data_IF_091844865876
#
_entry.id   IF_091844865876
#
_cell.length_a   1.000
_cell.length_b   1.000
_cell.length_c   1.000
_cell.angle_alpha   90.00
_cell.angle_beta   90.00
_cell.angle_gamma   90.00
#
_symmetry.space_group_name_H-M   'P 1'
#
loop_
_entity.id
_entity.type
_entity.pdbx_description
1 polymer ?
#
# COMPACT_ATOMS: atom_id res chain seq x y z
N UNK A 1 -33.17 22.50 -73.74
CA UNK A 1 -34.00 22.55 -71.90
C UNK A 1 -33.37 21.58 -71.10
N UNK A 2 -33.25 21.20 -70.37
CA UNK A 2 -32.58 20.51 -69.22
C UNK A 2 -32.27 21.14 -67.77
N UNK A 3 -32.75 20.99 -66.95
CA UNK A 3 -33.09 21.23 -65.51
C UNK A 3 -31.35 21.60 -65.22
N UNK A 4 -31.42 23.06 -64.09
CA UNK A 4 -30.31 22.59 -62.87
C UNK A 4 -31.10 23.68 -61.71
N UNK A 5 -30.80 22.84 -60.78
CA UNK A 5 -31.63 23.25 -59.81
C UNK A 5 -30.83 24.21 -58.99
N UNK A 6 -31.77 25.00 -57.94
CA UNK A 6 -31.47 26.35 -57.29
C UNK A 6 -30.50 26.00 -55.97
N UNK A 7 -29.52 26.37 -55.57
CA UNK A 7 -28.77 25.88 -54.71
C UNK A 7 -29.44 27.07 -53.35
N UNK A 8 -30.16 26.62 -52.59
CA UNK A 8 -30.68 27.21 -51.54
C UNK A 8 -29.21 27.71 -50.62
N UNK A 9 -29.47 29.48 -50.15
CA UNK A 9 -28.32 29.71 -48.96
C UNK A 9 -28.71 29.03 -47.36
N UNK A 10 -27.97 28.58 -46.92
CA UNK A 10 -27.73 28.43 -45.34
C UNK A 10 -26.29 28.88 -45.05
N UNK A 11 -26.23 30.33 -44.99
CA UNK A 11 -25.12 30.57 -44.06
C UNK A 11 -25.82 31.61 -42.83
N UNK A 12 -25.77 30.69 -42.40
CA UNK A 12 -26.22 31.79 -40.83
C UNK A 12 -26.20 31.00 -39.21
N UNK A 13 -25.79 29.70 -39.26
CA UNK A 13 -25.97 29.22 -37.88
C UNK A 13 -24.81 28.07 -37.30
N UNK A 14 -23.39 28.40 -37.74
CA UNK A 14 -22.36 27.43 -37.79
C UNK A 14 -21.43 28.27 -36.68
N UNK A 15 -21.19 29.69 -36.66
CA UNK A 15 -20.15 30.48 -35.76
C UNK A 15 -20.48 30.46 -34.51
N UNK A 16 -21.03 30.25 -33.87
CA UNK A 16 -21.50 30.62 -32.44
C UNK A 16 -21.28 29.46 -31.29
N UNK A 17 -20.99 28.05 -31.85
CA UNK A 17 -20.27 26.91 -30.69
C UNK A 17 -19.16 26.42 -30.62
N UNK A 18 -18.08 27.25 -31.26
CA UNK A 18 -17.50 27.09 -31.03
C UNK A 18 -15.94 28.03 -30.07
N UNK A 19 -16.39 28.86 -29.36
CA UNK A 19 -16.00 29.38 -28.23
C UNK A 19 -15.24 28.51 -27.19
N UNK A 20 -14.01 27.91 -27.86
CA UNK A 20 -13.12 27.21 -26.86
C UNK A 20 -13.00 28.01 -25.28
N UNK A 21 -13.43 27.37 -24.70
CA UNK A 21 -13.39 27.83 -23.32
C UNK A 21 -11.20 28.04 -23.19
N UNK A 22 -11.42 29.60 -22.83
CA UNK A 22 -9.72 30.13 -22.92
C UNK A 22 -9.69 29.24 -21.56
N UNK A 23 -8.67 28.15 -21.24
CA UNK A 23 -8.45 28.04 -20.41
C UNK A 23 -7.16 28.68 -19.45
N UNK A 24 -7.50 29.30 -18.14
CA UNK A 24 -7.07 30.11 -17.55
C UNK A 24 -5.81 29.30 -17.45
N UNK A 25 -4.98 31.23 -17.37
CA UNK A 25 -3.28 31.24 -16.99
C UNK A 25 -3.15 30.13 -15.81
N UNK A 26 -4.17 30.66 -14.50
CA UNK A 26 -3.87 29.81 -13.68
C UNK A 26 -3.99 28.18 -13.77
N UNK A 27 -5.18 27.71 -14.21
CA UNK A 27 -5.05 26.24 -15.11
C UNK A 27 -3.82 25.80 -15.61
N UNK A 28 -3.44 26.37 -16.30
CA UNK A 28 -2.28 25.91 -16.83
C UNK A 28 -0.59 25.94 -15.76
N UNK A 29 -0.63 26.89 -14.88
CA UNK A 29 0.18 26.87 -14.00
C UNK A 29 0.20 25.37 -13.31
N UNK A 30 -1.61 25.08 -12.87
CA UNK A 30 -1.74 24.41 -12.24
C UNK A 30 -1.52 22.93 -12.79
N UNK A 31 -1.86 22.40 -14.02
CA UNK A 31 -1.75 21.62 -14.95
C UNK A 31 0.05 21.01 -14.79
N UNK A 32 0.87 22.43 -14.94
CA UNK A 32 2.58 21.84 -15.15
C UNK A 32 2.84 21.68 -13.96
N UNK A 33 2.07 22.08 -12.31
CA UNK A 33 2.80 21.70 -11.17
C UNK A 33 2.47 20.48 -11.13
N UNK A 34 1.36 19.81 -11.47
CA UNK A 34 0.90 18.60 -11.44
C UNK A 34 1.70 17.66 -12.14
N UNK A 35 1.82 17.94 -13.31
CA UNK A 35 2.79 17.08 -14.41
C UNK A 35 4.20 16.89 -13.69
N UNK A 36 4.95 18.22 -13.45
CA UNK A 36 5.76 18.27 -12.53
C UNK A 36 6.19 17.44 -10.85
N UNK A 37 5.14 17.05 -10.58
CA UNK A 37 4.94 16.27 -9.12
C UNK A 37 4.80 14.92 -9.90
N UNK A 38 3.98 14.79 -10.93
CA UNK A 38 3.47 13.28 -11.07
C UNK A 38 5.18 12.55 -11.61
N UNK A 39 5.98 13.36 -12.61
CA UNK A 39 7.17 12.85 -13.33
C UNK A 39 8.40 12.93 -12.29
N UNK A 40 8.14 13.56 -11.00
CA UNK A 40 9.77 13.31 -9.82
C UNK A 40 9.55 11.86 -10.19
N UNK A 41 10.99 11.62 -9.97
CA UNK A 41 11.53 10.13 -10.08
C UNK A 41 11.22 9.49 -11.19
N UNK A 42 10.86 9.50 -12.45
CA UNK A 42 10.93 9.11 -13.89
C UNK A 42 12.17 9.23 -14.30
N UNK A 43 12.85 8.37 -15.46
CA UNK A 43 14.10 8.47 -16.17
C UNK A 43 14.51 10.04 -16.58
N UNK A 44 15.29 10.78 -16.34
CA UNK A 44 15.63 12.22 -16.40
C UNK A 44 17.47 11.93 -17.22
N UNK A 45 17.67 13.32 -17.61
CA UNK A 45 18.96 12.85 -18.18
C UNK A 45 19.80 13.60 -16.17
N UNK A 46 18.75 14.48 -15.75
CA UNK A 46 19.82 14.78 -14.06
C UNK A 46 19.81 13.91 -13.16
N UNK A 47 20.51 14.08 -12.20
CA UNK A 47 20.29 12.91 -10.91
C UNK A 47 18.72 13.44 -10.08
N UNK A 48 18.19 12.32 -9.45
CA UNK A 48 17.44 12.26 -8.78
C UNK A 48 17.18 13.69 -7.97
N UNK A 49 18.28 13.69 -7.04
CA UNK A 49 18.59 15.00 -6.04
C UNK A 49 18.56 15.84 -6.76
N UNK A 50 19.20 16.11 -7.91
CA UNK A 50 19.11 17.64 -8.65
C UNK A 50 17.47 18.13 -9.20
N UNK A 51 16.79 17.32 -9.23
CA UNK A 51 15.62 16.99 -9.80
C UNK A 51 14.48 17.25 -8.59
N UNK A 52 15.01 16.61 -7.33
CA UNK A 52 14.01 17.17 -6.19
C UNK A 52 14.17 18.55 -5.41
N UNK A 53 15.62 18.37 -5.23
CA UNK A 53 16.18 20.45 -4.88
C UNK A 53 15.31 21.30 -6.07
N UNK A 54 15.27 21.34 -7.23
CA UNK A 54 15.08 21.94 -8.93
C UNK A 54 13.33 22.13 -8.28
N UNK A 55 12.60 20.92 -8.06
CA UNK A 55 11.03 20.69 -8.04
C UNK A 55 10.72 21.13 -6.57
N UNK A 56 11.37 21.14 -5.66
CA UNK A 56 10.98 22.01 -4.30
C UNK A 56 11.02 23.62 -4.22
N UNK A 57 12.24 24.03 -4.98
CA UNK A 57 12.55 25.29 -5.21
C UNK A 57 11.30 26.37 -6.36
N UNK A 58 10.58 25.49 -7.31
CA UNK A 58 9.58 26.03 -8.00
C UNK A 58 8.36 25.64 -7.08
N UNK A 59 7.95 24.79 -6.38
CA UNK A 59 6.86 24.37 -5.18
C UNK A 59 6.62 25.60 -4.49
N UNK A 60 7.71 25.96 -3.97
CA UNK A 60 8.24 26.85 -3.11
C UNK A 60 8.12 28.62 -3.60
N UNK A 61 8.20 28.68 -4.78
CA UNK A 61 7.91 29.93 -5.77
C UNK A 61 6.17 30.05 -5.45
N UNK A 62 5.35 29.03 -6.06
CA UNK A 62 4.11 28.93 -6.54
C UNK A 62 3.61 28.43 -5.06
N UNK A 63 4.24 28.35 -3.99
CA UNK A 63 3.36 28.33 -2.64
C UNK A 63 2.20 29.37 -2.49
N UNK A 64 2.14 30.76 -2.86
CA UNK A 64 1.75 32.19 -2.26
C UNK A 64 0.08 31.71 -2.78
N UNK A 65 0.07 31.42 -4.07
CA UNK A 65 -1.15 31.14 -5.10
C UNK A 65 -1.70 29.89 -5.34
N UNK A 66 -0.67 28.48 -5.11
CA UNK A 66 -1.26 27.31 -5.74
C UNK A 66 -0.94 26.44 -4.86
N UNK A 67 -1.16 26.88 -3.08
CA UNK A 67 -1.13 25.88 -1.93
C UNK A 67 -1.76 24.85 -1.70
N UNK A 68 -3.57 25.27 -2.04
CA UNK A 68 -4.21 24.61 -1.77
C UNK A 68 -4.29 23.32 -2.71
N UNK A 69 -3.81 23.62 -4.02
CA UNK A 69 -3.40 22.69 -5.51
C UNK A 69 -2.31 21.64 -4.76
N UNK A 70 -0.95 22.47 -4.48
CA UNK A 70 -0.14 21.59 -4.59
C UNK A 70 -0.34 20.53 -3.29
N UNK A 71 -0.56 21.22 -1.77
CA UNK A 71 -1.24 20.16 -1.20
C UNK A 71 -1.95 18.97 -1.51
N UNK A 72 -3.05 19.08 -1.97
CA UNK A 72 -3.70 18.07 -2.74
C UNK A 72 -2.54 17.12 -4.03
N UNK A 73 -2.30 17.58 -4.29
CA UNK A 73 -1.53 16.74 -5.62
C UNK A 73 -0.27 15.85 -4.37
N UNK A 74 0.11 16.53 -3.42
CA UNK A 74 1.12 15.84 -2.73
C UNK A 74 0.64 14.58 -1.96
N UNK A 75 -0.22 15.22 -1.52
CA UNK A 75 -1.48 13.97 -0.37
C UNK A 75 -1.74 12.86 -1.15
N UNK A 76 -2.51 13.04 -2.89
CA UNK A 76 -2.49 12.19 -3.73
C UNK A 76 -1.37 11.09 -3.95
N UNK A 77 -0.33 11.96 -4.16
CA UNK A 77 1.09 11.04 -4.46
C UNK A 77 1.11 10.13 -3.23
N UNK A 78 1.08 10.56 -2.39
CA UNK A 78 1.21 9.82 -0.64
C UNK A 78 0.23 8.57 -1.09
N UNK A 79 -0.40 8.45 -1.24
CA UNK A 79 -1.45 7.17 -1.47
C UNK A 79 -1.62 6.36 -2.64
N UNK A 80 -1.89 7.07 -3.42
CA UNK A 80 -1.80 6.62 -5.57
C UNK A 80 -0.56 6.23 -5.67
N UNK A 81 0.82 6.51 -5.47
CA UNK A 81 1.88 6.02 -5.68
C UNK A 81 2.74 5.82 -4.50
N UNK A 82 2.37 4.32 -3.89
CA UNK A 82 2.91 4.08 -2.82
C UNK A 82 4.35 3.70 -2.95
N UNK A 83 5.31 3.16 -4.21
CA UNK A 83 5.98 2.80 -4.77
C UNK A 83 7.14 4.18 -5.10
N UNK A 84 6.82 5.05 -4.67
CA UNK A 84 7.49 6.73 -4.71
C UNK A 84 7.04 7.40 -4.06
N UNK A 85 7.15 6.48 -2.40
CA UNK A 85 6.99 7.08 -0.88
C UNK A 85 8.22 8.21 -0.75
N UNK A 86 9.09 7.16 -1.18
CA UNK A 86 10.76 8.19 -0.41
C UNK A 86 10.98 9.62 -0.96
N UNK A 87 10.42 9.16 -2.50
CA UNK A 87 10.87 10.57 -3.27
C UNK A 87 10.01 11.27 -3.15
N UNK A 88 8.65 11.42 -2.34
CA UNK A 88 7.44 12.22 -2.04
C UNK A 88 8.06 12.92 -0.30
N UNK A 89 8.12 11.91 0.08
CA UNK A 89 8.76 12.51 1.28
C UNK A 89 9.80 13.18 1.54
N UNK A 90 10.84 12.91 0.47
CA UNK A 90 11.94 13.68 0.25
C UNK A 90 11.88 14.94 -0.08
N UNK A 91 11.15 15.10 -0.70
CA UNK A 91 10.16 16.47 -1.40
C UNK A 91 9.20 17.16 -0.46
N UNK A 92 8.61 16.84 0.54
CA UNK A 92 8.40 17.11 1.54
C UNK A 92 9.05 17.81 3.04
N UNK A 93 10.38 17.00 2.50
CA UNK A 93 11.13 17.18 3.74
C UNK A 93 11.69 18.32 3.28
N UNK A 94 11.96 18.78 1.73
CA UNK A 94 12.43 19.71 1.32
C UNK A 94 11.43 20.92 1.01
N UNK A 95 10.64 20.62 0.75
CA UNK A 95 9.86 21.93 1.14
C UNK A 95 9.08 22.14 2.72
N UNK A 96 9.11 22.02 3.67
CA UNK A 96 9.23 21.45 5.06
C UNK A 96 10.26 22.82 5.38
N UNK A 97 11.75 21.91 4.94
CA UNK A 97 12.92 23.09 5.47
C UNK A 97 12.75 24.49 4.70
N UNK A 98 12.24 25.26 3.47
CA UNK A 98 11.69 25.67 3.18
C UNK A 98 10.73 26.81 3.77
N UNK A 99 9.61 25.81 4.06
CA UNK A 99 8.58 26.91 4.47
C UNK A 99 7.72 25.77 5.63
N UNK A 100 7.97 26.00 7.16
CA UNK A 100 8.10 25.40 8.37
C UNK A 100 6.23 25.14 8.49
N UNK A 101 5.22 25.88 7.98
CA UNK A 101 3.56 26.29 7.65
C UNK A 101 3.21 25.32 6.65
N UNK A 102 3.83 24.93 5.54
CA UNK A 102 3.32 24.38 4.61
C UNK A 102 3.47 23.01 5.30
N UNK A 103 4.88 22.69 5.75
CA UNK A 103 4.60 21.21 6.46
C UNK A 103 3.89 21.35 7.29
N UNK A 104 3.78 22.24 8.52
CA UNK A 104 2.37 21.99 9.42
C UNK A 104 1.04 21.40 8.57
N UNK A 105 0.87 22.33 7.96
CA UNK A 105 -0.47 22.28 6.71
C UNK A 105 -0.41 20.88 6.19
N UNK A 106 0.12 20.64 5.60
CA UNK A 106 0.79 19.04 4.89
C UNK A 106 0.64 17.89 6.18
N UNK A 107 0.78 17.98 6.94
CA UNK A 107 0.73 16.49 7.86
C UNK A 107 -0.65 16.57 8.49
N UNK A 108 -1.10 17.86 8.98
CA UNK A 108 -2.51 18.24 9.32
C UNK A 108 -3.50 17.46 8.03
N UNK A 109 -3.10 17.71 6.97
CA UNK A 109 -3.86 17.41 5.89
C UNK A 109 -3.65 15.58 5.52
N UNK A 110 -2.52 15.20 5.79
CA UNK A 110 -2.25 13.83 5.74
C UNK A 110 -2.85 13.41 6.75
N UNK A 111 -3.03 13.87 7.87
CA UNK A 111 -4.01 12.93 9.64
C UNK A 111 -5.33 12.87 9.12
N UNK A 112 -5.65 13.83 8.90
CA UNK A 112 -6.95 14.16 8.23
C UNK A 112 -7.46 13.01 7.50
N UNK A 113 -6.48 12.86 6.17
CA UNK A 113 -7.02 11.22 4.89
C UNK A 113 -6.75 10.51 5.50
N UNK A 114 -5.70 10.14 6.57
CA UNK A 114 -5.81 8.89 7.16
C UNK A 114 -6.85 8.82 7.89
N UNK A 115 -7.58 9.57 8.63
CA UNK A 115 -8.28 9.38 9.94
C UNK A 115 -10.01 9.12 8.73
N UNK A 116 -10.12 10.12 7.70
CA UNK A 116 -10.91 9.69 6.55
C UNK A 116 -11.42 8.40 5.82
N UNK A 117 -10.07 7.65 6.04
CA UNK A 117 -9.38 6.43 5.02
C UNK A 117 -10.05 5.26 6.61
N UNK A 118 -9.81 5.76 7.63
CA UNK A 118 -10.10 4.25 7.97
C UNK A 118 -11.35 4.43 8.38
N UNK A 119 -12.48 5.67 8.44
CA UNK A 119 -13.72 5.91 8.47
C UNK A 119 -14.37 5.00 7.68
N UNK A 120 -13.70 5.43 6.42
CA UNK A 120 -14.07 4.83 5.06
C UNK A 120 -13.73 3.36 4.48
N UNK A 121 -13.14 2.66 5.53
CA UNK A 121 -13.01 1.31 5.22
C UNK A 121 -12.02 1.46 4.22
N UNK A 122 -11.13 2.51 3.90
CA UNK A 122 -10.27 2.37 2.46
C UNK A 122 -8.62 2.27 2.87
N UNK A 123 -8.69 0.82 3.51
CA UNK A 123 -7.49 0.04 4.58
C UNK A 123 -6.15 0.04 3.51
N UNK A 124 -6.13 -0.01 2.65
CA UNK A 124 -5.13 0.00 1.80
C UNK A 124 -4.11 1.82 1.71
N UNK A 125 -5.18 2.99 1.57
CA UNK A 125 -5.03 4.21 1.28
C UNK A 125 -4.75 4.70 2.77
N UNK A 126 -5.58 3.75 4.03
CA UNK A 126 -4.56 4.24 5.27
C UNK A 126 -3.22 3.93 5.61
N UNK A 127 -3.37 2.51 5.21
CA UNK A 127 -1.36 2.19 5.53
C UNK A 127 -0.70 2.57 4.77
N UNK A 128 -1.12 2.99 3.07
CA UNK A 128 0.03 4.22 2.86
C UNK A 128 0.02 5.72 3.44
N UNK A 129 -1.03 5.98 4.15
CA UNK A 129 -0.91 7.24 4.51
C UNK A 129 -0.29 6.79 5.91
N UNK A 130 0.10 5.74 7.20
CA UNK A 130 0.77 5.35 7.90
C UNK A 130 2.07 5.51 7.13
N UNK A 131 2.80 5.04 6.76
CA UNK A 131 3.83 4.65 5.78
C UNK A 131 4.76 5.97 5.73
N UNK A 132 3.48 6.90 5.05
CA UNK A 132 4.15 7.75 4.44
C UNK A 132 4.21 9.03 5.85
N UNK A 133 3.53 9.02 6.54
CA UNK A 133 3.88 9.58 7.73
C UNK A 133 5.09 9.38 8.73
N UNK A 134 5.50 7.89 8.48
CA UNK A 134 6.09 7.12 9.27
C UNK A 134 7.34 7.29 8.71
N UNK A 135 7.54 7.38 7.28
CA UNK A 135 9.08 7.68 6.43
C UNK A 135 9.39 9.42 6.33
N UNK A 136 7.88 10.26 6.76
CA UNK A 136 8.11 11.63 7.10
C UNK A 136 9.29 12.31 8.38
N UNK A 137 9.12 11.26 9.31
CA UNK A 137 10.20 11.39 10.44
C UNK A 137 11.72 10.98 9.81
N UNK A 138 12.08 10.30 9.48
CA UNK A 138 13.69 9.99 8.16
C UNK A 138 13.74 11.57 7.73
N UNK A 139 12.29 12.10 6.97
CA UNK A 139 13.15 13.81 6.51
C UNK A 139 12.63 14.66 7.24
N UNK A 140 12.91 14.20 9.18
CA UNK A 140 12.83 15.46 9.70
C UNK A 140 11.44 15.98 9.89
N UNK A 141 10.19 15.82 9.10
CA UNK A 141 8.98 16.79 9.42
C UNK A 141 8.37 16.37 10.55
N UNK A 142 8.13 15.21 10.75
CA UNK A 142 7.71 14.88 11.68
C UNK A 142 8.23 13.99 13.03
N UNK A 143 8.08 14.59 14.22
CA UNK A 143 8.89 13.93 15.37
C UNK A 143 8.46 12.52 15.88
N UNK A 144 9.61 11.98 15.75
CA UNK A 144 9.37 10.55 16.45
C UNK A 144 8.70 10.10 17.33
N UNK A 145 8.42 11.05 18.34
CA UNK A 145 7.65 10.89 19.63
C UNK A 145 6.24 10.76 19.55
N UNK A 146 5.68 11.79 18.25
CA UNK A 146 4.36 11.91 18.05
C UNK A 146 3.78 10.95 16.99
N UNK A 147 4.82 10.36 16.50
CA UNK A 147 4.81 8.78 15.34
C UNK A 147 4.59 7.75 16.40
N UNK A 148 5.72 7.51 17.19
CA UNK A 148 5.78 6.34 18.37
C UNK A 148 4.36 6.42 19.36
N UNK A 149 3.91 7.44 19.75
CA UNK A 149 2.25 7.67 20.33
C UNK A 149 1.58 7.37 19.24
N UNK A 150 1.81 7.45 18.16
CA UNK A 150 0.53 7.10 17.39
C UNK A 150 0.52 5.21 17.30
N UNK A 151 1.79 4.88 17.12
CA UNK A 151 1.49 3.45 16.65
C UNK A 151 1.18 2.51 17.80
N UNK A 152 1.57 3.52 19.15
CA UNK A 152 1.19 2.61 20.19
C UNK A 152 -0.74 2.30 20.43
N UNK A 153 -1.14 3.56 20.20
CA UNK A 153 -1.98 3.62 20.20
C UNK A 153 -3.55 2.58 19.22
N UNK A 154 -2.35 2.58 17.91
CA UNK A 154 -2.90 1.84 17.00
C UNK A 154 -2.73 0.48 17.83
N UNK A 155 -1.89 -0.36 18.63
CA UNK A 155 -2.04 -1.40 19.20
C UNK A 155 -2.71 -1.33 20.65
N UNK A 156 -2.63 -0.31 21.15
CA UNK A 156 -3.76 -0.16 22.06
C UNK A 156 -5.13 -0.83 21.72
N UNK A 157 -5.57 -0.12 20.46
CA UNK A 157 -6.86 -0.75 19.91
C UNK A 157 -6.76 -2.01 19.58
N UNK A 158 -5.73 -2.58 19.82
CA UNK A 158 -5.64 -4.09 19.38
C UNK A 158 -6.06 -4.69 20.89
N UNK A 159 -6.37 -3.87 22.22
CA UNK A 159 -6.45 -4.71 23.82
C UNK A 159 -8.08 -4.15 24.13
N UNK A 160 -8.67 -3.73 23.65
CA UNK A 160 -10.02 -3.11 23.97
C UNK A 160 -10.88 -4.65 24.17
N UNK A 161 -10.61 -4.54 25.67
CA UNK A 161 -11.88 -6.25 25.97
C UNK A 161 -13.22 -5.45 26.22
N UNK A 162 -13.82 -6.58 25.82
CA UNK A 162 -15.56 -6.57 26.12
C UNK A 162 -15.99 -6.47 24.70
N UNK A 163 -15.76 -6.50 23.26
CA UNK A 163 -16.51 -6.95 22.16
C UNK A 163 -16.26 -8.41 21.99
N UNK A 164 -17.67 -9.34 22.07
CA UNK A 164 -17.38 -10.61 21.85
C UNK A 164 -16.68 -11.68 20.80
N UNK A 165 -16.03 -11.88 21.41
CA UNK A 165 -14.79 -12.81 20.64
C UNK A 165 -15.48 -14.05 19.76
N UNK A 166 -16.91 -14.37 19.91
CA UNK A 166 -17.35 -15.49 19.19
C UNK A 166 -19.17 -14.71 18.52
N UNK A 167 -19.25 -15.07 17.34
CA UNK A 167 -20.91 -14.76 16.93
C UNK A 167 -21.62 -15.92 17.71
N UNK A 168 -22.82 -15.67 18.05
CA UNK A 168 -23.35 -16.85 18.67
C UNK A 168 -23.53 -17.75 17.14
N UNK A 169 -23.80 -19.03 17.37
CA UNK A 169 -23.44 -19.81 15.90
C UNK A 169 -25.25 -19.36 14.97
N UNK A 170 -25.30 -19.61 14.23
CA UNK A 170 -26.63 -18.87 13.09
C UNK A 170 -27.85 -20.01 13.58
N UNK A 171 -28.62 -19.45 13.52
CA UNK A 171 -30.14 -20.27 14.08
C UNK A 171 -30.24 -21.52 13.20
N UNK A 172 -29.68 -21.87 12.43
CA UNK A 172 -29.84 -22.89 11.59
C UNK A 172 -28.48 -23.37 10.77
N UNK A 173 -28.22 -24.71 10.83
CA UNK A 173 -26.96 -25.39 10.77
C UNK A 173 -26.77 -25.63 9.09
N UNK A 174 -26.33 -24.95 8.45
CA UNK A 174 -26.62 -25.15 6.76
C UNK A 174 -25.64 -27.01 6.98
N UNK A 175 -26.10 -27.77 6.68
CA UNK A 175 -25.69 -29.44 6.53
C UNK A 175 -24.46 -29.47 5.76
N UNK A 176 -23.32 -29.28 5.83
CA UNK A 176 -22.28 -29.63 5.21
C UNK A 176 -22.39 -30.88 4.25
N UNK A 177 -22.91 -30.76 3.05
CA UNK A 177 -22.25 -32.20 1.85
C UNK A 177 -21.47 -32.27 1.85
N UNK A 178 -20.50 -33.45 2.10
CA UNK A 178 -19.21 -34.10 1.78
C UNK A 178 -19.05 -34.54 0.55
N UNK A 179 -18.75 -33.48 -0.60
CA UNK A 179 -18.63 -33.70 -2.38
C UNK A 179 -17.19 -35.41 -1.98
N UNK A 180 -17.49 -36.15 -1.62
CA UNK A 180 -15.91 -36.90 -2.18
C UNK A 180 -15.42 -37.02 -4.25
N UNK A 181 -14.27 -37.04 -3.85
CA UNK A 181 -13.34 -36.43 -4.74
C UNK A 181 -13.91 -37.44 -6.77
N UNK A 182 -13.77 -36.45 -7.33
CA UNK A 182 -14.25 -37.49 -8.52
C UNK A 182 -13.45 -38.15 -8.81
N UNK A 183 -13.57 -39.48 -8.89
CA UNK A 183 -12.64 -40.74 -9.60
C UNK A 183 -12.68 -40.44 -10.88
N UNK A 184 -11.60 -40.44 -11.58
CA UNK A 184 -11.60 -40.71 -12.88
C UNK A 184 -11.59 -38.97 -13.72
N UNK A 185 -10.84 -38.78 -15.19
CA UNK A 185 -10.57 -37.42 -15.80
C UNK A 185 -11.87 -37.45 -16.45
N UNK A 186 -12.85 -36.74 -16.44
CA UNK A 186 -12.98 -35.99 -17.70
C UNK A 186 -13.08 -35.02 -18.27
N UNK A 187 -12.99 -34.60 -19.37
CA UNK A 187 -12.72 -33.43 -20.28
C UNK A 187 -13.66 -32.28 -19.40
N UNK A 188 -13.00 -31.52 -18.58
CA UNK A 188 -13.91 -30.40 -17.83
C UNK A 188 -13.83 -28.84 -18.74
N UNK A 189 -14.70 -28.69 -19.60
CA UNK A 189 -15.24 -27.48 -20.13
C UNK A 189 -14.46 -26.37 -18.61
N UNK A 190 -13.78 -25.05 -19.53
CA UNK A 190 -13.36 -24.42 -18.67
C UNK A 190 -14.48 -23.67 -17.97
N UNK A 191 -15.71 -23.72 -18.44
CA UNK A 191 -16.99 -22.90 -18.12
C UNK A 191 -17.41 -23.45 -16.68
N UNK A 192 -16.79 -24.72 -16.62
CA UNK A 192 -17.67 -25.75 -15.20
C UNK A 192 -16.82 -25.69 -14.25
N UNK A 193 -15.55 -25.32 -14.78
CA UNK A 193 -14.42 -25.00 -13.72
C UNK A 193 -14.57 -23.78 -12.76
N UNK A 194 -14.89 -22.85 -13.64
CA UNK A 194 -14.77 -21.52 -13.29
C UNK A 194 -16.37 -21.29 -12.10
N UNK A 195 -17.13 -22.49 -12.77
CA UNK A 195 -18.41 -22.67 -12.01
C UNK A 195 -18.11 -23.10 -10.54
N UNK A 196 -17.36 -24.53 -10.40
CA UNK A 196 -17.17 -25.10 -9.45
C UNK A 196 -15.80 -24.42 -8.24
N UNK A 197 -15.08 -23.30 -8.58
CA UNK A 197 -14.25 -22.49 -8.01
C UNK A 197 -14.87 -20.99 -7.68
N UNK A 198 -15.77 -20.73 -8.18
CA UNK A 198 -16.69 -19.37 -7.45
C UNK A 198 -17.84 -19.93 -6.62
N UNK A 199 -18.45 -21.30 -7.09
CA UNK A 199 -18.87 -21.72 -5.56
C UNK A 199 -17.82 -22.08 -4.47
N UNK A 200 -16.83 -22.77 -4.41
CA UNK A 200 -16.24 -23.19 -3.64
C UNK A 200 -15.71 -21.76 -3.24
N UNK A 201 -15.30 -20.78 -3.84
CA UNK A 201 -15.02 -19.08 -3.06
C UNK A 201 -16.03 -18.74 -2.27
N UNK A 202 -17.72 -19.09 -2.83
CA UNK A 202 -18.44 -18.56 -1.71
C UNK A 202 -18.41 -19.42 -0.64
N UNK A 203 -18.46 -20.90 -0.83
CA UNK A 203 -18.76 -21.54 0.75
C UNK A 203 -17.41 -21.37 1.37
N UNK A 204 -15.95 -21.23 0.73
CA UNK A 204 -14.64 -20.93 1.53
C UNK A 204 -15.13 -19.28 2.43
N UNK A 205 -15.45 -18.37 1.54
CA UNK A 205 -15.97 -17.13 2.28
C UNK A 205 -16.81 -17.01 3.53
N UNK A 206 -18.02 -17.90 3.34
CA UNK A 206 -19.14 -18.48 4.38
C UNK A 206 -18.32 -19.31 5.66
N UNK A 207 -17.30 -20.09 5.06
CA UNK A 207 -16.62 -20.85 6.24
C UNK A 207 -15.90 -20.23 7.02
N UNK A 208 -14.77 -19.25 6.27
CA UNK A 208 -14.21 -18.15 6.94
C UNK A 208 -14.93 -17.43 7.84
N UNK A 209 -16.31 -16.82 7.32
CA UNK A 209 -16.99 -15.86 7.77
C UNK A 209 -16.95 -16.36 9.44
N UNK A 210 -17.86 -17.93 9.27
CA UNK A 210 -18.12 -18.48 10.79
C UNK A 210 -16.40 -18.69 11.37
N UNK A 211 -15.81 -18.83 10.83
CA UNK A 211 -14.50 -18.93 11.82
C UNK A 211 -13.67 -17.82 11.83
N UNK A 212 -13.80 -16.45 11.23
CA UNK A 212 -13.41 -15.66 11.52
C UNK A 212 -13.97 -14.85 12.65
N UNK A 213 -13.10 -14.30 13.49
CA UNK A 213 -14.06 -13.56 15.01
C UNK A 213 -13.87 -11.55 13.90
N UNK A 214 -15.05 -11.23 13.74
CA UNK A 214 -15.22 -10.09 13.35
C UNK A 214 -14.35 -8.75 13.87
N UNK A 215 -13.57 -9.19 15.60
CA UNK A 215 -13.27 -8.22 16.15
C UNK A 215 -11.43 -8.73 15.86
N UNK A 216 -11.36 -9.65 16.18
CA UNK A 216 -9.84 -10.25 15.53
C UNK A 216 -9.22 -9.39 14.18
N UNK A 217 -10.09 -9.58 13.12
CA UNK A 217 -9.65 -8.60 12.06
C UNK A 217 -9.58 -7.17 12.09
N UNK A 218 -10.24 -6.88 12.60
CA UNK A 218 -9.61 -5.28 13.27
C UNK A 218 -8.37 -4.96 14.17
N UNK A 219 -8.39 -6.11 15.46
CA UNK A 219 -7.23 -6.31 15.56
C UNK A 219 -5.83 -6.18 14.95
N UNK A 220 -6.07 -7.31 14.13
CA UNK A 220 -5.00 -7.83 13.23
C UNK A 220 -4.72 -6.79 12.00
N UNK A 221 -5.86 -6.11 11.12
CA UNK A 221 -5.44 -4.65 10.40
C UNK A 221 -4.36 -3.72 11.37
N UNK A 222 -4.62 -3.18 12.52
CA UNK A 222 -3.42 -2.55 13.32
C UNK A 222 -2.45 -2.35 13.29
N UNK A 223 -2.20 -4.17 14.08
CA UNK A 223 -0.88 -4.85 14.52
C UNK A 223 -0.04 -4.73 13.41
N UNK A 224 -0.64 -5.45 11.74
CA UNK A 224 -0.15 -5.07 10.62
C UNK A 224 0.32 -4.06 9.93
N UNK A 225 -0.95 -2.69 10.14
CA UNK A 225 -0.31 -1.65 9.61
C UNK A 225 0.97 -1.03 10.36
N UNK A 226 1.17 -0.99 11.69
CA UNK A 226 1.87 -0.91 12.47
C UNK A 226 3.16 -2.04 12.12
N UNK A 227 3.64 -3.23 11.80
CA UNK A 227 4.32 -3.74 11.71
C UNK A 227 4.99 -3.63 10.22
N UNK A 228 4.15 -3.22 9.45
CA UNK A 228 4.25 -2.69 7.80
C UNK A 228 5.24 -1.59 8.07
N UNK A 229 5.40 -0.69 8.85
CA UNK A 229 5.67 0.34 8.82
C UNK A 229 7.24 0.82 9.64
N UNK A 230 7.24 -0.42 9.98
CA UNK A 230 8.57 -0.54 10.50
C UNK A 230 9.65 -0.67 9.34
N UNK A 231 9.74 -0.96 8.83
CA UNK A 231 11.08 -1.18 7.71
C UNK A 231 11.69 0.33 7.25
N UNK A 232 10.40 0.96 7.19
CA UNK A 232 10.79 2.49 6.79
C UNK A 232 11.10 3.51 7.98
N UNK A 233 10.80 3.42 9.20
CA UNK A 233 11.47 4.05 10.11
C UNK A 233 11.47 3.35 11.51
N UNK A 234 11.93 2.42 10.83
CA UNK A 234 12.09 1.26 12.68
C UNK A 234 13.31 1.47 12.97
N UNK A 235 14.33 1.59 12.01
CA UNK A 235 16.09 2.36 13.03
C UNK A 235 15.46 3.52 13.43
N UNK A 236 14.93 4.32 12.69
CA UNK A 236 15.17 6.39 13.32
C UNK A 236 14.45 6.14 14.78
N UNK A 237 13.14 5.43 15.03
CA UNK A 237 12.76 4.94 16.14
C UNK A 237 13.40 4.44 17.42
N UNK A 238 14.18 3.27 16.69
CA UNK A 238 15.17 2.65 17.77
C UNK A 238 15.97 3.67 18.43
N UNK A 239 16.95 4.47 17.34
CA UNK A 239 18.13 5.38 17.32
C UNK A 239 17.24 6.82 18.71
N UNK A 240 15.97 6.87 18.62
CA UNK A 240 15.65 8.37 19.25
C UNK A 240 14.57 7.75 20.38
N UNK A 241 14.12 6.87 20.45
CA UNK A 241 12.99 6.18 21.33
C UNK A 241 12.99 4.51 22.18
N UNK A 242 14.19 4.03 21.52
CA UNK A 242 14.62 2.74 21.54
C UNK A 242 13.77 2.32 22.83
N UNK A 243 13.35 2.01 23.83
CA UNK A 243 12.26 2.00 25.33
C UNK A 243 11.00 1.66 24.77
N UNK A 244 10.53 3.21 23.89
CA UNK A 244 9.29 2.96 23.54
C UNK A 244 8.67 1.98 22.96
N UNK A 245 9.92 1.66 21.29
CA UNK A 245 9.94 1.08 20.45
C UNK A 245 9.63 -0.60 21.36
N UNK A 246 10.42 -0.59 22.27
CA UNK A 246 10.62 -1.91 22.43
C UNK A 246 9.17 -2.25 23.35
N UNK A 247 8.73 -1.86 24.25
CA UNK A 247 7.43 -1.62 24.82
C UNK A 247 6.42 -1.93 23.70
N UNK A 248 6.20 -1.16 22.24
CA UNK A 248 5.65 -1.42 21.15
C UNK A 248 5.78 -2.92 20.79
N UNK A 249 6.88 -3.18 20.39
CA UNK A 249 7.36 -4.62 20.04
C UNK A 249 6.51 -5.80 21.41
N UNK A 250 6.79 -5.48 22.40
CA UNK A 250 6.41 -6.51 23.59
C UNK A 250 4.83 -6.92 23.08
N UNK A 251 4.41 -5.50 23.19
CA UNK A 251 2.99 -5.34 23.12
C UNK A 251 1.98 -6.12 22.13
N UNK A 252 2.94 -6.36 20.84
CA UNK A 252 2.70 -6.64 19.56
C UNK A 252 3.02 -8.34 20.04
N UNK A 253 3.94 -8.85 20.52
CA UNK A 253 4.31 -10.17 20.68
C UNK A 253 3.40 -10.87 21.57
N UNK A 254 2.90 -10.33 22.62
CA UNK A 254 1.80 -11.01 23.35
C UNK A 254 0.32 -11.00 23.03
N UNK A 255 0.28 -10.01 22.12
CA UNK A 255 -1.09 -9.79 21.28
C UNK A 255 -1.02 -11.19 20.46
N UNK A 256 0.01 -11.53 19.59
CA UNK A 256 0.13 -12.50 18.96
C UNK A 256 -0.06 -13.70 19.31
N UNK A 257 0.65 -13.56 20.16
CA UNK A 257 0.61 -15.01 21.24
C UNK A 257 -0.75 -15.24 21.67
N UNK A 258 -1.55 -14.43 21.76
CA UNK A 258 -3.25 -15.28 22.40
C UNK A 258 -4.00 -15.12 20.93
N UNK A 259 -3.41 -14.89 19.65
CA UNK A 259 -4.62 -15.12 18.39
C UNK A 259 -4.91 -16.35 17.60
N UNK A 260 -6.18 -16.33 17.85
CA UNK A 260 -6.69 -17.79 17.56
C UNK A 260 -6.31 -17.75 15.77
N UNK A 261 -5.55 -18.99 15.21
CA UNK A 261 -5.33 -19.70 14.10
C UNK A 261 -6.39 -20.40 13.25
N UNK A 262 -7.31 -20.42 13.40
CA UNK A 262 -8.57 -21.44 13.11
C UNK A 262 -8.71 -21.14 11.41
N UNK A 263 -8.74 -20.09 11.47
CA UNK A 263 -8.77 -19.92 9.16
C UNK A 263 -7.27 -20.38 9.07
N UNK A 264 -6.46 -20.87 9.27
CA UNK A 264 -5.09 -21.21 9.07
C UNK A 264 -5.52 -21.82 8.47
N UNK A 265 -5.86 -23.51 8.88
CA UNK A 265 -5.67 -24.64 7.84
C UNK A 265 -6.48 -24.72 6.69
N UNK A 266 -7.86 -23.65 6.42
CA UNK A 266 -8.66 -23.79 5.36
C UNK A 266 -8.21 -22.85 4.34
N UNK A 267 -6.94 -21.77 4.76
CA UNK A 267 -6.65 -20.76 3.90
C UNK A 267 -5.02 -21.17 3.20
N UNK A 268 -4.52 -21.90 3.54
CA UNK A 268 -3.32 -22.69 2.94
C UNK A 268 -3.80 -23.45 1.68
N UNK A 269 -2.58 -23.36 0.80
CA UNK A 269 -2.58 -23.50 -0.53
C UNK A 269 -2.17 -25.21 -0.16
N UNK A 270 -1.05 -25.40 0.27
CA UNK A 270 -0.94 -26.95 0.60
C UNK A 270 -0.81 -27.06 2.22
N UNK A 271 -1.39 -28.24 2.57
CA UNK A 271 -1.27 -29.09 3.80
C UNK A 271 0.16 -29.51 4.26
N UNK A 272 1.30 -29.67 3.31
CA UNK A 272 2.23 -29.59 3.47
C UNK A 272 3.41 -28.84 4.25
N UNK A 273 4.10 -28.75 5.06
CA UNK A 273 5.03 -27.98 5.68
C UNK A 273 6.38 -27.68 4.45
N UNK A 274 6.78 -28.83 4.02
CA UNK A 274 7.50 -28.72 3.08
C UNK A 274 7.76 -29.03 1.81
N UNK A 275 8.18 -28.54 0.84
CA UNK A 275 9.80 -27.77 0.95
C UNK A 275 9.31 -26.46 1.67
N UNK A 276 8.18 -25.97 1.70
CA UNK A 276 7.90 -24.16 2.21
C UNK A 276 6.37 -24.22 3.09
N UNK A 277 6.48 -24.16 4.18
CA UNK A 277 5.50 -23.75 4.91
C UNK A 277 4.87 -22.75 4.40
N UNK A 278 3.43 -23.08 4.53
CA UNK A 278 2.30 -21.85 3.81
C UNK A 278 2.07 -20.94 5.92
N UNK A 279 2.72 -19.73 5.95
CA UNK A 279 2.79 -19.03 6.67
C UNK A 279 1.44 -18.50 7.12
N UNK A 280 0.89 -17.64 8.56
CA UNK A 280 -0.10 -17.26 8.63
C UNK A 280 0.48 -15.42 8.32
N UNK A 281 -0.20 -14.72 7.85
CA UNK A 281 1.15 -13.44 7.40
C UNK A 281 1.07 -12.59 8.33
N UNK A 282 0.55 -12.61 9.46
CA UNK A 282 1.10 -11.51 10.63
C UNK A 282 2.07 -12.31 11.35
N UNK A 283 2.40 -13.85 11.52
CA UNK A 283 3.31 -14.72 12.29
C UNK A 283 4.52 -14.60 11.15
N UNK A 284 4.67 -14.36 9.64
CA UNK A 284 5.22 -14.29 8.44
C UNK A 284 6.18 -12.60 8.55
N UNK A 285 5.46 -11.90 9.03
CA UNK A 285 5.96 -10.65 8.96
C UNK A 285 6.52 -10.37 10.16
N UNK A 286 5.97 -10.83 11.69
CA UNK A 286 6.54 -10.82 12.88
C UNK A 286 7.64 -11.07 12.71
N UNK A 287 8.08 -12.49 11.97
CA UNK A 287 9.27 -13.38 12.17
C UNK A 287 10.22 -12.18 11.32
N UNK A 288 9.55 -11.44 10.59
CA UNK A 288 10.29 -10.82 9.49
C UNK A 288 10.70 -9.32 10.20
N UNK A 289 10.20 -8.98 10.92
CA UNK A 289 10.65 -7.84 11.60
C UNK A 289 11.38 -8.49 12.84
N UNK A 290 11.12 -9.35 13.13
CA UNK A 290 12.21 -9.58 14.47
C UNK A 290 13.67 -10.16 13.54
N UNK A 291 13.78 -10.69 12.71
CA UNK A 291 15.07 -10.76 11.88
C UNK A 291 15.73 -9.36 11.98
N UNK A 292 14.61 -8.34 11.04
CA UNK A 292 15.37 -7.07 10.78
C UNK A 292 15.55 -6.30 11.94
N UNK A 293 15.14 -6.10 13.15
CA UNK A 293 15.47 -5.86 14.55
C UNK A 293 17.21 -6.60 14.68
N UNK A 294 17.22 -7.75 14.72
CA UNK A 294 18.28 -8.65 14.77
C UNK A 294 19.46 -7.77 13.91
N UNK A 295 18.94 -7.57 12.99
CA UNK A 295 19.86 -7.54 12.10
C UNK A 295 20.70 -5.60 11.91
N UNK A 296 19.71 -4.85 13.25
CA UNK A 296 20.06 -3.77 13.39
C UNK A 296 19.26 -2.80 12.77
N UNK A 297 18.02 -3.21 12.42
CA UNK A 297 17.32 -2.20 11.59
C UNK A 297 17.90 -2.12 10.34
N UNK A 298 18.97 -2.60 9.66
CA UNK A 298 19.46 -2.47 8.55
C UNK A 298 18.70 -3.03 7.26
N UNK A 299 18.49 -2.92 5.84
CA UNK A 299 17.64 -3.68 4.77
C UNK A 299 18.00 -2.90 3.98
N UNK A 300 17.87 -3.08 2.02
CA UNK A 300 19.10 -2.82 1.51
C UNK A 300 17.91 -2.96 0.57
N UNK A 301 16.99 -2.77 0.63
CA UNK A 301 15.83 -2.67 -0.96
C UNK A 301 15.31 -1.33 -1.11
N UNK A 302 14.87 -0.68 -0.23
CA UNK A 302 14.19 0.71 0.05
C UNK A 302 14.83 1.71 -0.32
N UNK A 303 15.54 2.32 -1.81
CA UNK A 303 16.24 3.85 -1.85
C UNK A 303 15.31 4.83 -0.75
N UNK A 304 16.48 5.50 -0.54
CA UNK A 304 16.11 6.60 0.53
C UNK A 304 16.76 7.83 0.54
N UNK A 305 16.29 8.78 -0.61
CA UNK A 305 16.76 9.87 -1.60
C UNK A 305 17.41 10.80 -0.46
N UNK A 306 16.01 11.07 0.31
CA UNK A 306 16.49 12.24 1.79
C UNK A 306 17.76 11.53 2.10
N UNK A 307 18.38 10.91 2.22
CA UNK A 307 20.29 10.48 2.96
C UNK A 307 20.97 11.70 2.26
N UNK A 308 20.92 12.14 1.53
CA UNK A 308 21.86 12.87 0.40
C UNK A 308 21.68 14.84 0.99
N UNK A 309 20.00 14.63 1.05
CA UNK A 309 19.65 16.06 1.76
C UNK A 309 20.06 16.23 3.60
N UNK A 310 21.30 15.73 4.37
CA UNK A 310 21.11 15.44 5.34
C UNK A 310 21.20 16.86 5.72
N UNK A 311 22.52 18.07 5.24
CA UNK A 311 22.77 19.03 5.64
C UNK A 311 21.40 19.82 5.24
N UNK A 312 20.54 19.53 4.82
CA UNK A 312 19.29 20.38 4.69
C UNK A 312 18.40 20.25 6.13
N UNK A 313 17.91 18.76 5.82
CA UNK A 313 17.18 18.26 6.57
C UNK A 313 17.12 18.33 7.92
N UNK A 314 18.53 18.61 7.96
CA UNK A 314 19.10 18.17 9.87
C UNK A 314 18.41 19.62 10.65
N UNK A 315 18.37 20.51 9.79
CA UNK A 315 18.07 21.95 9.82
C UNK A 315 17.16 22.54 10.29
N UNK A 316 16.21 21.58 9.24
CA UNK A 316 14.61 21.72 9.94
C UNK A 316 13.84 21.28 10.89
N UNK A 317 13.12 22.55 10.83
CA UNK A 317 12.14 22.42 12.40
C UNK A 317 11.08 21.06 12.36
N UNK A 318 10.91 20.54 13.14
CA UNK A 318 9.78 19.03 13.09
C UNK A 318 8.16 19.63 13.55
N UNK A 319 7.62 18.33 13.23
CA UNK A 319 5.73 18.95 13.66
C UNK A 319 5.34 17.57 14.20
N UNK A 320 4.79 17.97 15.37
CA UNK A 320 4.17 16.75 15.92
C UNK A 320 2.79 16.31 15.56
N UNK A 321 2.52 15.13 15.57
CA UNK A 321 1.60 14.47 15.23
C UNK A 321 0.67 14.67 16.09
N UNK A 322 -0.73 15.33 15.89
CA UNK A 322 -2.15 15.37 16.74
C UNK A 322 -2.48 13.62 17.46
N UNK A 323 -3.10 14.17 19.10
CA UNK A 323 -2.93 12.73 19.48
C UNK A 323 -3.80 12.26 18.47
N UNK A 324 -3.98 10.91 17.86
CA UNK A 324 -4.43 9.81 17.27
C UNK A 324 -5.22 8.80 17.76
N UNK A 325 -6.58 8.91 17.81
CA UNK A 325 -6.92 7.10 18.62
C UNK A 325 -8.24 7.00 16.52
N UNK A 326 -7.79 5.55 17.30
CA UNK A 326 -8.61 4.52 16.24
C UNK A 326 -9.83 4.81 16.28
N UNK A 327 -10.79 4.93 15.32
CA UNK A 327 -11.85 4.96 15.78
C UNK A 327 -12.39 3.99 16.35
N UNK A 328 -13.75 3.88 16.81
CA UNK A 328 -14.71 2.88 17.75
C UNK A 328 -15.22 2.01 16.03
N UNK A 329 -15.57 0.98 16.81
CA UNK A 329 -16.29 -0.29 15.72
C UNK A 329 -17.28 0.22 15.66
N UNK A 330 -17.75 -0.23 14.03
CA UNK A 330 -19.43 0.11 13.74
C UNK A 330 -19.48 -0.97 13.00
N UNK A 331 -20.77 -1.65 12.97
CA UNK A 331 -21.08 -2.75 12.67
C UNK A 331 -20.73 -3.06 10.69
N UNK A 332 -20.98 -1.86 10.54
CA UNK A 332 -20.61 -1.41 9.05
C UNK A 332 -19.45 -1.43 8.39
N UNK A 333 -18.56 -1.21 9.51
CA UNK A 333 -16.91 -1.61 8.71
C UNK A 333 -16.28 -3.37 8.22
N UNK A 334 -16.12 -3.12 6.98
CA UNK A 334 -15.53 -4.56 6.58
C UNK A 334 -14.35 -4.62 6.82
N UNK A 335 -13.52 -4.93 7.44
CA UNK A 335 -11.92 -5.01 7.89
C UNK A 335 -11.20 -6.46 7.02
N UNK A 336 -10.19 -6.24 6.60
CA UNK A 336 -9.34 -6.69 5.36
C UNK A 336 -9.60 -8.08 6.28
N UNK A 337 -9.64 -9.63 5.19
CA UNK A 337 -9.53 -10.83 5.50
C UNK A 337 -7.94 -11.26 6.45
N UNK A 338 -8.08 -12.05 7.10
CA UNK A 338 -6.31 -12.61 7.33
C UNK A 338 -5.97 -13.93 6.27
N UNK A 339 -5.10 -13.74 5.88
CA UNK A 339 -4.31 -14.12 4.54
C UNK A 339 -3.35 -14.91 4.88
N UNK A 340 -3.09 -16.28 3.96
CA UNK A 340 -1.48 -16.94 4.26
C UNK A 340 -0.70 -16.86 3.30
N UNK A 341 0.39 -16.72 3.57
CA UNK A 341 1.73 -16.53 2.69
C UNK A 341 1.90 -17.25 1.59
N UNK A 342 1.28 -17.20 0.36
CA UNK A 342 1.74 -17.89 -0.82
C UNK A 342 3.67 -18.78 -0.59
N UNK A 343 4.21 -19.37 -0.60
CA UNK A 343 5.48 -19.77 -0.25
C UNK A 343 6.03 -20.69 -1.37
N UNK A 344 6.56 -20.91 -2.63
CA UNK A 344 6.68 -21.96 -3.95
C UNK A 344 8.57 -21.70 -4.22
N UNK A 345 9.13 -20.62 -4.18
CA UNK A 345 10.19 -20.35 -4.43
C UNK A 345 11.18 -19.92 -3.21
N UNK A 346 12.39 -20.40 -3.03
CA UNK A 346 13.67 -20.02 -2.06
C UNK A 346 15.31 -20.06 -3.21
N UNK A 347 16.31 -19.66 -2.10
CA UNK A 347 17.12 -19.35 -3.17
C UNK A 347 17.88 -20.22 -3.70
N UNK A 348 17.44 -21.66 -3.78
CA UNK A 348 17.63 -22.96 -4.92
C UNK A 348 17.30 -23.15 -5.77
N UNK A 349 15.91 -22.59 -5.98
CA UNK A 349 15.45 -22.45 -7.40
C UNK A 349 15.98 -21.81 -8.73
N UNK A 350 16.66 -20.50 -8.17
CA UNK A 350 17.69 -19.46 -9.07
C UNK A 350 18.73 -19.47 -8.90
N UNK A 351 19.66 -20.81 -8.84
CA UNK A 351 21.31 -20.61 -8.65
C UNK A 351 22.08 -19.97 -9.32
N UNK A 352 20.86 -19.42 -10.84
CA UNK A 352 22.13 -18.44 -12.00
C UNK A 352 21.19 -17.19 -11.88
N UNK A 353 21.51 -15.97 -10.55
CA UNK A 353 21.31 -14.55 -10.62
C UNK A 353 21.13 -13.96 -9.60
N UNK A 354 21.12 -12.95 -8.91
CA UNK A 354 20.65 -12.22 -7.59
C UNK A 354 20.11 -13.30 -6.94
N UNK A 355 20.65 -13.97 -5.31
CA UNK A 355 20.20 -14.36 -4.62
C UNK A 355 18.71 -14.10 -4.07
N UNK A 356 17.78 -14.92 -4.27
CA UNK A 356 16.48 -14.44 -3.92
C UNK A 356 16.52 -14.21 -2.17
N UNK A 357 15.94 -12.93 -1.61
CA UNK A 357 15.42 -13.09 -0.26
C UNK A 357 14.84 -14.00 0.69
N UNK A 358 15.32 -14.24 1.28
CA UNK A 358 14.65 -15.33 2.46
C UNK A 358 13.66 -15.59 2.82
N UNK A 359 12.73 -16.20 2.93
CA UNK A 359 11.00 -16.18 3.31
C UNK A 359 10.72 -14.92 4.79
N UNK A 360 12.19 -14.94 5.64
CA UNK A 360 11.98 -13.90 7.04
C UNK A 360 12.73 -12.88 6.36
N UNK A 361 13.53 -12.65 5.51
CA UNK A 361 14.03 -11.26 5.73
C UNK A 361 12.63 -10.41 4.82
N UNK A 362 12.96 -9.15 5.69
CA UNK A 362 11.94 -7.82 5.46
C UNK A 362 12.42 -7.72 4.08
N UNK A 363 13.24 -7.51 3.33
CA UNK A 363 13.03 -7.32 1.75
C UNK A 363 12.32 -8.15 0.97
N UNK A 364 11.78 -9.54 1.49
CA UNK A 364 11.20 -10.37 1.00
C UNK A 364 9.62 -9.76 0.67
N UNK A 365 9.20 -9.78 2.09
CA UNK A 365 8.17 -8.88 2.23
C UNK A 365 7.88 -7.83 1.70
N UNK A 366 9.02 -6.76 1.37
CA UNK A 366 9.00 -5.22 0.72
C UNK A 366 8.44 -5.31 -0.74
N UNK A 367 10.00 -6.34 -1.42
CA UNK A 367 9.55 -6.80 -2.85
C UNK A 367 7.81 -7.72 -3.06
N UNK A 368 6.91 -8.65 -2.26
CA UNK A 368 5.95 -8.93 -2.65
C UNK A 368 4.86 -8.09 -2.06
N UNK A 369 4.98 -7.23 -1.50
CA UNK A 369 3.93 -6.31 -1.46
C UNK A 369 4.12 -4.85 -2.56
N UNK A 370 5.04 -4.64 -2.73
CA UNK A 370 5.20 -3.49 -3.82
C UNK A 370 4.81 -4.34 -5.65
N UNK A 371 5.10 -5.61 -5.70
CA UNK A 371 4.40 -6.75 -6.65
C UNK A 371 2.80 -6.43 -6.52
N UNK A 372 2.42 -7.00 -5.43
CA UNK A 372 1.01 -7.01 -5.26
C UNK A 372 0.45 -5.48 -5.75
N UNK A 373 1.25 -4.25 -4.82
CA UNK A 373 0.44 -3.19 -5.63
C UNK A 373 0.77 -2.52 -7.02
N UNK A 374 1.94 -3.06 -7.79
CA UNK A 374 1.85 -2.97 -9.02
C UNK A 374 0.50 -3.63 -9.88
N UNK A 375 0.31 -4.94 -9.28
CA UNK A 375 -0.84 -5.82 -9.80
C UNK A 375 -2.28 -4.95 -9.43
N UNK A 376 -2.32 -4.67 -8.35
CA UNK A 376 -3.66 -4.06 -7.86
C UNK A 376 -3.96 -2.50 -8.60
N UNK A 377 -2.78 -1.99 -8.70
CA UNK A 377 -3.12 -0.54 -9.46
C UNK A 377 -3.54 -0.72 -11.31
N UNK A 378 -2.41 -1.67 -11.88
CA UNK A 378 -2.69 -2.15 -13.34
C UNK A 378 -3.20 -3.25 -13.74
N UNK A 379 -3.92 -4.14 -12.67
CA UNK A 379 -4.86 -5.07 -12.99
C UNK A 379 -5.59 -5.11 -14.62
N UNK A 380 -6.21 -3.84 -14.87
CA UNK A 380 -6.97 -3.71 -16.10
C UNK A 380 -6.51 -3.58 -16.90
N UNK A 381 -4.75 -2.85 -17.25
CA UNK A 381 -4.36 -2.44 -18.21
C UNK A 381 -3.06 -3.43 -18.83
N UNK A 382 -3.03 -4.33 -19.12
CA UNK A 382 -2.98 -5.26 -19.54
C UNK A 382 -1.28 -5.29 -20.13
N UNK A 383 -1.29 -4.15 -21.24
CA UNK A 383 -0.63 -3.88 -22.36
C UNK A 383 0.58 -2.78 -21.73
N UNK A 384 0.33 -1.80 -21.26
CA UNK A 384 0.71 -0.83 -20.74
C UNK A 384 1.81 -1.20 -19.52
N UNK A 385 0.71 -2.15 -18.93
CA UNK A 385 1.64 -3.25 -17.48
C UNK A 385 3.40 -3.78 -17.86
N UNK A 386 3.15 -4.50 -18.80
CA UNK A 386 4.27 -5.10 -19.65
C UNK A 386 5.85 -4.08 -19.71
N UNK A 387 5.33 -3.00 -20.06
CA UNK A 387 6.63 -2.19 -20.79
C UNK A 387 7.32 -1.66 -19.73
N UNK A 388 6.20 -0.45 -18.96
CA UNK A 388 6.72 0.04 -17.91
C UNK A 388 7.47 -0.43 -16.67
N UNK A 389 6.77 -1.93 -16.20
CA UNK A 389 7.15 -2.64 -14.73
C UNK A 389 8.07 -3.54 -15.33
N UNK A 390 8.28 -3.91 -16.45
CA UNK A 390 9.38 -4.50 -16.66
C UNK A 390 10.81 -3.96 -16.37
N UNK A 391 10.75 -2.62 -17.02
CA UNK A 391 12.37 -1.73 -16.79
C UNK A 391 12.22 -1.19 -14.94
N UNK A 392 11.01 -1.20 -14.19
CA UNK A 392 11.41 -1.32 -12.61
C UNK A 392 11.84 -2.40 -12.27
N UNK A 393 11.04 -3.72 -12.30
CA UNK A 393 11.43 -4.75 -11.68
C UNK A 393 13.14 -5.05 -12.15
N UNK A 394 13.58 -5.12 -13.61
CA UNK A 394 14.89 -4.56 -14.20
C UNK A 394 15.80 -3.81 -13.64
N UNK A 395 15.50 -2.71 -13.12
CA UNK A 395 16.32 -1.93 -12.69
C UNK A 395 16.49 -2.05 -11.12
N UNK A 396 15.58 -2.73 -10.34
CA UNK A 396 15.93 -3.85 -8.91
C UNK A 396 16.35 -4.69 -9.32
N UNK A 397 16.70 -4.83 -10.26
CA UNK A 397 17.74 -6.53 -10.61
C UNK A 397 17.13 -7.66 -9.72
N UNK A 398 16.23 -8.38 -10.32
CA UNK A 398 16.09 -9.70 -10.72
C UNK A 398 15.62 -9.89 -12.17
N UNK A 399 16.84 -10.69 -13.19
CA UNK A 399 17.17 -11.26 -14.04
C UNK A 399 16.67 -12.70 -14.04
N UNK A 400 15.71 -13.30 -13.92
CA UNK A 400 15.01 -14.26 -14.04
C UNK A 400 13.03 -14.16 -13.87
N UNK A 401 12.35 -13.74 -15.20
CA UNK A 401 11.24 -14.91 -15.30
C UNK A 401 10.17 -14.91 -14.28
N UNK A 402 9.54 -14.08 -14.07
CA UNK A 402 8.24 -13.85 -13.36
C UNK A 402 7.19 -14.44 -14.23
N UNK A 403 7.29 -15.16 -15.13
CA UNK A 403 6.37 -15.72 -16.17
C UNK A 403 5.57 -17.00 -15.60
N UNK A 404 6.30 -17.52 -14.34
CA UNK A 404 5.87 -18.58 -13.16
C UNK A 404 4.89 -18.30 -12.41
N UNK A 405 5.24 -17.06 -11.67
CA UNK A 405 3.93 -16.39 -11.08
C UNK A 405 2.66 -16.03 -11.47
N UNK A 406 2.71 -15.70 -12.76
CA UNK A 406 1.36 -15.47 -13.65
C UNK A 406 0.45 -16.71 -13.57
N UNK A 407 0.98 -17.63 -13.96
CA UNK A 407 0.14 -18.90 -14.11
C UNK A 407 -0.54 -19.63 -13.30
N UNK A 408 -0.54 -19.14 -11.95
CA UNK A 408 -1.67 -19.70 -10.61
C UNK A 408 -2.16 -18.34 -10.53
N UNK A 409 -1.61 -16.92 -10.31
CA UNK A 409 -2.47 -15.84 -9.97
C UNK A 409 -3.41 -15.43 -10.76
N UNK A 410 -3.52 -15.38 -12.17
CA UNK A 410 -4.44 -15.88 -12.92
C UNK A 410 -5.90 -16.79 -12.20
N UNK A 411 -5.49 -17.73 -11.27
CA UNK A 411 -6.75 -17.76 -10.87
C UNK A 411 -7.81 -16.68 -10.04
N UNK A 412 -7.03 -15.95 -9.38
CA UNK A 412 -7.59 -15.32 -8.39
C UNK A 412 -7.75 -13.78 -9.30
N UNK A 413 -6.68 -13.47 -9.95
CA UNK A 413 -7.47 -11.92 -10.66
C UNK A 413 -8.51 -11.90 -11.56
N UNK A 414 -8.81 -12.86 -12.51
CA UNK A 414 -9.90 -13.05 -13.18
C UNK A 414 -11.24 -13.56 -12.63
N UNK A 415 -11.42 -12.88 -11.18
CA UNK A 415 -12.93 -12.41 -10.39
C UNK A 415 -13.35 -11.05 -10.29
N UNK A 416 -13.56 -10.20 -10.82
CA UNK A 416 -14.39 -9.25 -10.74
C UNK A 416 -15.16 -8.69 -11.71
#
# INVERSE_FOLDING_TARGET
>A
MSRRRPHEDDDGYDRVYRKRRRVSENQEIEDRLESLILRVGEKSTSSLESNLEGLASVLEADLATFRSKILRILTDCAVKMPEKCTIYTTLVGLLNAKNYNFGGEFVEYMVRNFKDALKGCKWNTARYSLRFLADLVNCHVIAAVSLLQLLENMVDTAKEDGVPQEKPPPAHPTEIRTLTSPSSAVELNTTSVLANFATELERTKYTISDYVLWFQVRRDWYVFAVLATLPWVGRELYEKKEQGLEHLLISIEVFLGKRSKKHHAALRVWSCDTPHPQEEYLDCLWAQIRKLRQDNWAEKHIPRPYLAFDSILCEALQHNLPTMLPPPHHDSYIYPMPYVIFRMFDYTDCPEGPILPGAHSIERFLIEEHLHQIIEMHHLERKDWLVDNIALIYSIHLQSRVSVFESKQRLFVNFK
#
